data_IF_079137536460
#
_entry.id   IF_079137536460
#
_cell.length_a   1.000
_cell.length_b   1.000
_cell.length_c   1.000
_cell.angle_alpha   90.00
_cell.angle_beta   90.00
_cell.angle_gamma   90.00
#
_symmetry.space_group_name_H-M   'P 1'
#
loop_
_entity.id
_entity.type
_entity.pdbx_description
1 polymer ?
#
# COMPACT_ATOMS: atom_id res chain seq x y z
N UNK A 1 -2.12 -23.35 -24.80
CA UNK A 1 -1.58 -22.03 -24.04
C UNK A 1 -2.52 -22.36 -22.48
N UNK A 2 -1.99 -21.81 -21.66
CA UNK A 2 -2.36 -21.59 -20.48
C UNK A 2 -3.14 -20.54 -19.87
N UNK A 3 -4.52 -20.97 -19.81
CA UNK A 3 -5.60 -19.66 -19.48
C UNK A 3 -5.12 -18.93 -18.07
N UNK A 4 -4.77 -17.75 -18.11
CA UNK A 4 -4.50 -16.85 -16.83
C UNK A 4 -5.95 -15.92 -16.90
N UNK A 5 -6.85 -16.12 -15.24
CA UNK A 5 -7.60 -15.23 -14.92
C UNK A 5 -7.21 -14.43 -13.71
N UNK A 6 -7.93 -13.55 -13.43
CA UNK A 6 -8.30 -12.97 -12.32
C UNK A 6 -9.02 -13.26 -11.15
N UNK A 7 -9.39 -13.89 -9.90
CA UNK A 7 -9.88 -14.51 -9.50
C UNK A 7 -10.35 -13.22 -7.88
N UNK A 8 -9.56 -12.35 -7.84
CA UNK A 8 -10.26 -11.60 -6.56
C UNK A 8 -9.37 -10.35 -6.89
N UNK A 9 -10.15 -9.11 -6.07
CA UNK A 9 -9.77 -7.39 -6.65
C UNK A 9 -9.89 -7.40 -5.14
N UNK A 10 -9.05 -6.27 -4.77
CA UNK A 10 -8.88 -5.39 -3.48
C UNK A 10 -8.41 -4.49 -3.66
N UNK A 11 -9.07 -3.13 -3.43
CA UNK A 11 -9.01 -1.48 -3.48
C UNK A 11 -8.87 -0.83 -2.44
N UNK A 12 -7.74 0.04 -2.22
CA UNK A 12 -8.10 0.83 -0.71
C UNK A 12 -7.67 2.23 -1.69
N UNK A 13 -8.39 3.34 -2.08
CA UNK A 13 -7.93 4.46 -2.58
C UNK A 13 -9.12 5.70 -1.67
N UNK A 14 -8.65 7.31 -2.47
CA UNK A 14 -9.55 8.12 -2.26
C UNK A 14 -11.22 8.15 -2.71
N UNK A 15 -10.99 7.18 -3.42
CA UNK A 15 -12.44 6.78 -3.86
C UNK A 15 -13.34 5.91 -2.52
N UNK A 16 -12.66 5.50 -2.37
CA UNK A 16 -13.21 4.35 -1.31
C UNK A 16 -12.17 3.14 -0.90
N UNK A 17 -12.71 2.26 0.20
CA UNK A 17 -11.93 1.04 1.14
C UNK A 17 -12.44 0.26 1.09
N UNK A 18 -13.17 -0.46 -0.45
CA UNK A 18 -13.34 -1.59 -0.67
C UNK A 18 -13.63 -1.28 -2.58
N UNK A 19 -13.73 -2.40 -2.96
CA UNK A 19 -14.41 -2.69 -4.39
C UNK A 19 -15.53 -2.28 -4.18
N UNK A 20 -16.47 -2.61 -3.81
CA UNK A 20 -17.72 -1.85 -4.01
C UNK A 20 -17.92 -0.37 -4.05
N UNK A 21 -17.56 0.08 -2.93
CA UNK A 21 -17.60 1.72 -2.52
C UNK A 21 -16.60 2.50 -3.99
N UNK A 22 -15.68 1.67 -4.26
CA UNK A 22 -14.87 2.01 -5.65
C UNK A 22 -15.69 2.17 -6.95
N UNK A 23 -16.43 1.17 -6.95
CA UNK A 23 -16.94 1.00 -8.05
C UNK A 23 -18.65 2.04 -8.34
N UNK A 24 -19.12 1.96 -6.84
CA UNK A 24 -20.45 2.99 -6.70
C UNK A 24 -19.84 4.50 -6.92
N UNK A 25 -18.63 4.77 -6.67
CA UNK A 25 -17.74 5.79 -7.12
C UNK A 25 -17.67 6.24 -8.53
N UNK A 26 -17.16 5.25 -9.42
CA UNK A 26 -16.72 5.55 -10.40
C UNK A 26 -18.06 5.66 -10.98
N UNK A 27 -19.07 4.79 -10.85
CA UNK A 27 -20.45 4.53 -11.76
C UNK A 27 -21.13 5.93 -11.51
N UNK A 28 -21.63 6.63 -10.27
CA UNK A 28 -21.54 7.75 -9.90
C UNK A 28 -21.05 9.41 -10.09
N UNK A 29 -19.87 9.00 -10.84
CA UNK A 29 -19.00 10.16 -11.34
C UNK A 29 -18.50 10.68 -9.94
N UNK A 30 -18.61 9.81 -9.04
CA UNK A 30 -17.95 11.09 -7.41
C UNK A 30 -16.42 11.17 -7.23
N UNK A 31 -15.93 12.61 -7.06
CA UNK A 31 -14.50 12.22 -7.06
C UNK A 31 -14.23 12.44 -5.50
N UNK A 32 -13.02 11.84 -5.32
CA UNK A 32 -12.33 11.22 -3.68
C UNK A 32 -11.28 12.63 -3.48
N UNK A 33 -11.25 13.77 -4.28
CA UNK A 33 -10.11 14.59 -4.14
C UNK A 33 -10.83 15.66 -2.88
N UNK A 34 -10.16 16.15 -1.94
CA UNK A 34 -10.41 16.99 -0.92
C UNK A 34 -9.44 17.83 -1.23
N UNK A 35 -10.30 18.61 0.01
CA UNK A 35 -9.31 20.26 0.16
C UNK A 35 -8.38 19.86 1.17
N UNK A 36 -7.09 20.04 1.26
CA UNK A 36 -6.05 19.85 2.20
C UNK A 36 -5.98 21.83 2.89
N UNK A 37 -5.82 21.74 4.04
CA UNK A 37 -5.68 22.90 4.74
C UNK A 37 -4.31 23.32 4.93
N UNK A 38 -3.34 21.77 5.25
CA UNK A 38 -2.23 21.70 5.61
C UNK A 38 -1.38 22.13 4.02
N UNK A 39 -1.46 21.94 3.20
CA UNK A 39 -1.07 22.69 2.22
C UNK A 39 -0.69 24.18 2.05
N UNK A 40 -1.79 24.83 2.30
CA UNK A 40 -1.61 26.65 2.88
C UNK A 40 -0.72 26.78 3.48
N UNK A 41 -0.36 26.01 4.83
CA UNK A 41 0.57 26.17 5.90
C UNK A 41 1.97 26.24 5.01
N UNK A 42 2.01 25.54 3.89
CA UNK A 42 3.26 25.00 3.37
C UNK A 42 3.18 25.93 2.73
N UNK A 43 2.74 26.58 1.86
CA UNK A 43 2.77 27.56 0.71
C UNK A 43 2.93 26.52 -0.49
N UNK A 44 1.96 25.75 -1.10
CA UNK A 44 1.88 24.94 -1.90
C UNK A 44 1.01 25.72 -2.68
N UNK A 45 1.46 25.87 -4.63
CA UNK A 45 0.48 25.63 -5.14
C UNK A 45 -0.81 25.21 -5.35
N UNK A 46 -1.13 23.68 -4.98
CA UNK A 46 -2.23 23.20 -4.97
C UNK A 46 -2.56 22.66 -3.80
N UNK A 47 -3.87 22.90 -3.24
CA UNK A 47 -4.41 22.47 -1.73
C UNK A 47 -5.18 21.79 -1.96
N UNK A 48 -5.10 20.56 -2.70
CA UNK A 48 -6.09 19.53 -2.73
C UNK A 48 -5.34 18.42 -2.79
N UNK A 49 -5.77 17.35 -2.19
CA UNK A 49 -5.09 16.07 -2.32
C UNK A 49 -6.33 14.63 -2.76
N UNK A 50 -5.66 13.49 -2.87
CA UNK A 50 -6.73 12.20 -2.76
C UNK A 50 -6.29 11.02 -2.22
N UNK A 51 -6.40 11.20 -0.21
CA UNK A 51 -6.06 10.88 0.58
C UNK A 51 -7.45 9.46 0.90
N UNK A 52 -7.04 8.30 1.22
CA UNK A 52 -7.97 7.17 1.20
C UNK A 52 -8.40 7.58 2.94
N UNK A 53 -9.66 7.79 2.99
CA UNK A 53 -10.52 7.90 4.22
C UNK A 53 -10.66 6.61 5.36
N UNK A 54 -9.30 5.91 5.92
CA UNK A 54 -9.65 4.67 6.11
C UNK A 54 -8.98 4.68 7.67
N UNK A 55 -9.11 4.05 8.76
CA UNK A 55 -8.33 4.01 10.24
C UNK A 55 -7.58 2.67 9.88
N UNK A 56 -6.81 2.69 9.62
CA UNK A 56 -5.30 1.37 9.24
C UNK A 56 -5.50 0.55 10.81
N UNK A 57 -5.54 1.19 11.75
CA UNK A 57 -5.24 0.00 13.15
C UNK A 57 -6.85 -0.48 13.01
N UNK A 58 -7.88 0.08 12.61
CA UNK A 58 -9.13 -1.11 12.33
C UNK A 58 -9.08 -2.26 11.93
N UNK A 59 -8.26 -2.29 10.68
CA UNK A 59 -8.00 -3.50 9.89
C UNK A 59 -6.56 -3.99 9.81
N UNK A 60 -6.12 -3.60 10.55
CA UNK A 60 -4.57 -4.39 10.85
C UNK A 60 -4.06 -4.75 12.29
N UNK A 61 -3.79 -5.59 12.79
CA UNK A 61 -3.34 -5.99 13.70
C UNK A 61 -2.19 -5.21 14.25
N UNK A 62 -2.37 -4.55 15.50
CA UNK A 62 -1.15 -4.01 16.17
C UNK A 62 0.48 -4.25 16.06
N UNK A 63 0.60 -5.74 16.11
CA UNK A 63 1.80 -6.62 16.19
C UNK A 63 2.44 -6.34 14.59
N UNK A 64 1.70 -6.52 13.59
CA UNK A 64 2.09 -5.60 12.17
C UNK A 64 2.27 -4.48 11.18
N UNK A 65 1.13 -3.77 11.63
CA UNK A 65 0.90 -2.26 11.34
C UNK A 65 1.77 -1.59 12.21
N UNK A 66 3.20 -2.14 12.96
CA UNK A 66 4.06 -1.32 13.24
C UNK A 66 5.29 -1.02 12.41
N UNK A 67 5.85 -1.88 11.26
CA UNK A 67 6.59 -2.03 10.66
C UNK A 67 6.62 -1.43 9.50
N UNK A 68 5.13 -0.99 9.02
CA UNK A 68 4.81 -0.59 8.25
C UNK A 68 4.67 1.04 7.89
N UNK A 69 4.81 1.61 6.68
CA UNK A 69 4.49 3.12 6.38
C UNK A 69 2.88 3.26 6.25
N UNK A 70 2.51 4.12 5.51
CA UNK A 70 0.69 4.22 5.06
C UNK A 70 0.49 3.36 3.98
N UNK A 71 1.46 3.41 2.97
CA UNK A 71 1.35 2.86 1.57
C UNK A 71 1.59 1.21 1.68
N UNK A 72 2.16 0.28 2.50
CA UNK A 72 2.34 -0.96 2.77
C UNK A 72 1.28 -0.82 3.45
N UNK A 73 0.14 -0.48 4.48
CA UNK A 73 -0.77 -0.79 5.24
C UNK A 73 -1.82 -0.78 4.49
N UNK A 74 -2.27 0.07 3.08
CA UNK A 74 -3.09 0.02 2.53
C UNK A 74 -2.92 -1.36 1.69
N UNK A 75 -1.65 -1.33 0.67
CA UNK A 75 -1.68 -2.77 0.02
C UNK A 75 -1.58 -3.95 1.22
N UNK A 76 -1.53 -4.00 2.71
CA UNK A 76 -2.64 -4.96 3.17
C UNK A 76 -3.93 -5.24 2.96
N UNK A 77 -4.81 -4.09 3.63
CA UNK A 77 -5.80 -4.01 3.42
C UNK A 77 -6.35 -4.57 1.93
N UNK A 78 -5.90 -3.87 0.87
CA UNK A 78 -6.16 -4.10 -0.30
C UNK A 78 -5.80 -6.02 -0.78
N UNK A 79 -4.88 -6.54 -0.25
CA UNK A 79 -4.08 -7.80 -0.37
C UNK A 79 -5.21 -8.85 0.57
N UNK A 80 -5.73 -8.57 2.10
CA UNK A 80 -6.88 -9.03 2.40
C UNK A 80 -7.89 -9.00 1.53
N UNK A 81 -8.63 -8.06 1.05
CA UNK A 81 -9.88 -8.10 0.62
C UNK A 81 -9.79 -8.71 -0.71
N UNK A 82 -8.69 -8.72 -1.68
CA UNK A 82 -8.61 -9.56 -3.18
C UNK A 82 -8.43 -10.83 -2.46
N UNK A 83 -7.51 -11.98 -1.82
CA UNK A 83 -7.51 -12.87 -1.11
C UNK A 83 -9.01 -13.21 -0.81
N UNK A 84 -9.60 -12.25 0.43
CA UNK A 84 -11.21 -12.94 0.49
C UNK A 84 -12.13 -12.72 -0.88
N UNK A 85 -11.94 -12.03 -1.75
CA UNK A 85 -12.96 -11.82 -3.21
C UNK A 85 -12.40 -13.11 -3.96
N UNK A 86 -11.14 -14.00 -3.46
CA UNK A 86 -10.70 -14.84 -4.60
C UNK A 86 -11.44 -16.47 -3.98
N UNK A 87 -11.77 -16.46 -3.11
CA UNK A 87 -11.99 -17.25 -2.58
C UNK A 87 -10.87 -18.79 -2.16
N UNK A 88 -10.04 -17.93 -2.13
CA UNK A 88 -8.53 -18.67 -1.91
C UNK A 88 -8.73 -19.20 0.26
N UNK A 89 -8.36 -20.47 0.40
CA UNK A 89 -7.91 -21.05 1.29
C UNK A 89 -6.71 -20.73 1.84
N UNK A 90 -6.75 -20.60 3.26
CA UNK A 90 -5.32 -20.10 3.83
C UNK A 90 -3.85 -21.01 3.34
N UNK A 91 -4.31 -22.24 3.14
CA UNK A 91 -3.03 -23.30 2.04
C UNK A 91 -2.82 -22.97 0.91
N UNK A 92 -4.30 -22.43 -0.02
CA UNK A 92 -3.78 -22.15 -1.11
C UNK A 92 -2.75 -20.69 -1.54
N UNK A 93 -2.77 -20.19 -0.51
CA UNK A 93 -2.26 -18.67 -0.09
C UNK A 93 -0.76 -18.96 0.03
N UNK A 94 -0.63 -19.68 1.68
CA UNK A 94 0.56 -20.13 2.02
C UNK A 94 0.94 -21.41 1.29
N UNK A 95 1.11 -21.13 0.12
CA UNK A 95 1.91 -22.31 -1.07
C UNK A 95 3.00 -22.12 -1.48
N UNK A 96 3.70 -22.90 -1.97
CA UNK A 96 5.24 -22.50 -2.65
C UNK A 96 5.12 -22.01 -4.10
N UNK A 97 3.74 -22.52 -4.85
CA UNK A 97 3.52 -22.02 -6.35
C UNK A 97 2.77 -20.62 -5.94
N UNK A 98 2.46 -20.31 -4.76
CA UNK A 98 2.15 -18.87 -4.66
C UNK A 98 2.75 -17.98 -4.00
N UNK A 99 2.94 -16.62 -5.38
CA UNK A 99 4.43 -15.30 -5.36
C UNK A 99 3.12 -14.36 -4.87
N UNK A 100 3.94 -13.70 -4.55
CA UNK A 100 3.49 -12.47 -4.49
C UNK A 100 4.39 -11.22 -5.40
N UNK A 101 3.81 -10.43 -6.19
CA UNK A 101 4.89 -9.23 -6.70
C UNK A 101 4.14 -8.06 -6.27
N UNK A 102 4.89 -7.17 -5.78
CA UNK A 102 4.31 -5.63 -5.20
C UNK A 102 4.91 -4.99 -6.05
N UNK A 103 4.55 -3.52 -6.81
CA UNK A 103 4.74 -2.34 -6.78
C UNK A 103 4.69 -1.63 -5.68
N UNK A 104 5.80 -0.59 -5.33
CA UNK A 104 5.93 0.64 -4.86
C UNK A 104 7.08 1.60 -5.15
N UNK A 105 6.62 2.94 -5.63
CA UNK A 105 7.09 3.94 -6.10
C UNK A 105 8.21 4.49 -5.27
N UNK A 106 8.73 4.23 -4.07
CA UNK A 106 9.24 4.85 -3.10
C UNK A 106 9.41 4.67 -1.64
N UNK A 107 9.96 4.87 -1.04
CA UNK A 107 10.28 4.93 0.57
C UNK A 107 8.72 5.80 1.11
N UNK A 108 8.65 5.06 2.12
CA UNK A 108 7.43 6.48 3.03
C UNK A 108 8.08 7.51 3.37
N UNK A 109 7.94 8.64 2.71
CA UNK A 109 8.54 10.14 2.99
C UNK A 109 8.29 10.09 4.32
N UNK A 110 6.51 9.90 5.28
CA UNK A 110 6.46 10.48 6.12
C UNK A 110 7.24 10.02 7.42
N UNK A 111 7.47 8.62 6.93
CA UNK A 111 8.67 8.53 8.18
C UNK A 111 9.92 8.60 8.17
N UNK A 112 10.88 8.85 6.68
CA UNK A 112 11.50 9.93 6.26
C UNK A 112 11.70 10.77 6.98
N UNK A 113 10.56 11.84 6.92
CA UNK A 113 10.73 13.42 8.17
C UNK A 113 10.79 13.08 9.08
N UNK A 114 9.81 12.08 9.50
CA UNK A 114 9.68 11.83 10.79
C UNK A 114 10.74 11.44 11.76
N UNK A 115 11.69 10.80 11.06
CA UNK A 115 13.29 10.75 11.58
C UNK A 115 14.49 11.21 11.39
N UNK A 116 14.27 12.23 10.39
CA UNK A 116 15.06 13.14 10.51
C UNK A 116 14.88 14.45 11.08
N UNK A 117 13.73 14.75 11.31
CA UNK A 117 13.25 15.41 12.27
C UNK A 117 13.58 15.00 13.84
N UNK A 118 13.54 13.87 14.24
CA UNK A 118 13.87 13.28 15.38
C UNK A 118 15.65 13.13 15.48
N UNK A 119 16.00 13.16 14.38
CA UNK A 119 17.23 13.63 14.56
C UNK A 119 18.19 14.92 14.83
N UNK A 120 17.40 16.02 13.87
CA UNK A 120 17.21 17.51 14.18
C UNK A 120 17.28 17.21 15.71
N UNK A 121 16.61 16.85 16.23
CA UNK A 121 15.88 17.55 18.24
C UNK A 121 16.90 16.90 18.54
N UNK A 122 17.89 16.11 18.44
CA UNK A 122 18.80 15.24 19.28
C UNK A 122 18.00 14.31 19.62
N UNK A 123 17.39 13.67 19.43
CA UNK A 123 16.47 12.46 20.29
C UNK A 123 16.05 11.22 19.20
N UNK A 124 17.35 10.95 18.37
CA UNK A 124 17.06 9.69 17.66
C UNK A 124 16.12 8.38 18.45
N UNK A 125 16.61 8.06 20.12
CA UNK A 125 15.58 7.38 20.72
C UNK A 125 13.92 7.24 20.35
N UNK A 126 13.63 8.45 20.09
CA UNK A 126 12.31 8.32 19.91
C UNK A 126 11.95 7.98 18.69
N UNK A 127 12.39 7.72 17.43
CA UNK A 127 12.61 7.00 16.31
C UNK A 127 11.81 5.46 16.74
N UNK A 128 12.21 5.05 17.50
CA UNK A 128 11.96 3.65 17.98
C UNK A 128 12.50 2.95 16.99
N UNK A 129 11.98 1.57 17.33
CA UNK A 129 13.22 0.35 16.56
C UNK A 129 12.61 0.05 15.59
N UNK A 130 11.62 0.54 14.92
CA UNK A 130 10.96 0.27 13.71
C UNK A 130 10.93 1.17 12.34
N UNK A 131 11.95 1.98 12.94
CA UNK A 131 11.88 3.09 11.88
C UNK A 131 12.49 2.93 10.38
N UNK A 132 13.67 1.82 10.73
CA UNK A 132 14.12 1.73 9.36
C UNK A 132 13.24 0.31 8.51
N UNK A 133 12.24 -0.64 8.68
CA UNK A 133 11.86 -1.22 7.93
C UNK A 133 10.63 0.01 7.60
N UNK A 134 10.05 0.93 8.12
CA UNK A 134 8.98 1.99 7.62
C UNK A 134 9.44 2.50 6.58
N UNK A 135 10.44 2.94 6.77
CA UNK A 135 11.43 3.94 5.57
C UNK A 135 11.81 2.89 4.19
N UNK A 136 11.95 1.82 4.30
CA UNK A 136 12.45 1.26 2.98
C UNK A 136 10.96 0.76 2.39
N UNK A 137 11.54 1.16 0.97
CA UNK A 137 10.51 0.33 0.48
C UNK A 137 10.10 -0.87 -0.21
N UNK A 138 11.12 -1.61 0.00
CA UNK A 138 11.05 -3.08 -0.01
C UNK A 138 10.41 -3.72 1.22
N UNK A 139 9.71 -3.02 2.13
CA UNK A 139 9.29 -3.51 3.08
C UNK A 139 7.96 -3.42 3.01
N UNK A 140 7.09 -2.96 1.81
CA UNK A 140 6.13 -3.71 0.84
C UNK A 140 5.51 -4.88 0.97
N UNK A 141 6.64 -5.37 -0.06
CA UNK A 141 6.60 -7.13 0.13
C UNK A 141 6.88 -7.72 1.01
N UNK A 142 7.95 -7.38 2.03
CA UNK A 142 8.43 -8.02 3.42
C UNK A 142 7.17 -8.42 4.38
N UNK A 143 6.57 -6.91 4.50
CA UNK A 143 5.67 -6.99 5.56
C UNK A 143 4.27 -7.74 5.03
N UNK A 144 3.87 -7.46 3.69
CA UNK A 144 2.46 -8.92 3.21
C UNK A 144 3.29 -10.35 3.20
N UNK A 145 4.44 -10.64 2.88
CA UNK A 145 4.79 -12.10 2.73
C UNK A 145 4.26 -12.65 3.98
N UNK A 146 4.94 -12.35 5.00
CA UNK A 146 4.86 -12.54 6.85
C UNK A 146 3.73 -12.85 7.30
N UNK A 147 2.82 -12.15 7.26
CA UNK A 147 1.67 -12.23 7.55
C UNK A 147 0.41 -13.14 6.80
N UNK A 148 1.27 -12.86 5.74
CA UNK A 148 -0.01 -13.94 4.45
C UNK A 148 0.89 -15.11 4.50
N UNK A 149 1.96 -15.64 4.43
CA UNK A 149 2.44 -16.71 4.98
C UNK A 149 2.71 -17.09 3.36
N UNK A 150 3.16 -16.01 2.68
CA UNK A 150 3.73 -16.22 0.96
C UNK A 150 4.87 -17.26 1.11
N UNK A 151 5.09 -18.66 0.37
CA UNK A 151 6.32 -19.18 0.19
C UNK A 151 6.85 -19.27 -1.07
N UNK A 152 5.89 -18.94 -2.24
CA UNK A 152 6.60 -18.37 -3.28
C UNK A 152 7.45 -17.57 -3.47
N UNK A 153 7.62 -17.06 -5.05
CA UNK A 153 8.06 -15.67 -5.45
C UNK A 153 7.99 -14.42 -4.72
N UNK A 154 9.05 -13.78 -4.07
CA UNK A 154 8.55 -12.63 -3.64
C UNK A 154 9.35 -11.77 -4.16
N UNK A 155 8.67 -10.81 -5.09
CA UNK A 155 9.57 -9.84 -5.51
C UNK A 155 8.66 -8.37 -5.54
N UNK A 156 9.66 -7.36 -5.78
CA UNK A 156 9.64 -6.11 -5.43
C UNK A 156 9.38 -5.23 -6.74
N UNK A 157 9.00 -4.48 -7.39
CA UNK A 157 9.15 -3.56 -8.55
C UNK A 157 9.19 -2.18 -8.20
N UNK A 158 9.91 -1.20 -8.51
CA UNK A 158 10.23 0.48 -7.95
C UNK A 158 10.20 1.29 -9.66
N UNK A 159 9.93 0.20 -10.68
CA UNK A 159 9.75 1.09 -11.94
C UNK A 159 8.96 0.34 -12.88
N UNK A 160 9.03 -0.84 -13.00
CA UNK A 160 7.54 -1.73 -13.99
C UNK A 160 6.51 -1.41 -13.42
N UNK A 161 5.88 -0.19 -12.69
CA UNK A 161 4.76 -0.58 -11.94
C UNK A 161 3.39 -0.39 -12.82
N UNK A 162 4.53 0.24 -13.89
CA UNK A 162 3.24 1.04 -15.03
C UNK A 162 3.48 0.81 -16.43
N UNK A 163 4.12 -0.56 -16.42
CA UNK A 163 4.77 -0.82 -17.92
C UNK A 163 3.75 -1.33 -18.51
N UNK A 164 2.75 -2.14 -18.22
CA UNK A 164 1.74 -1.95 -19.83
C UNK A 164 1.31 -1.19 -20.91
N UNK A 165 1.60 0.03 -20.54
CA UNK A 165 1.13 0.77 -21.58
C UNK A 165 2.30 1.52 -22.33
N UNK A 166 2.91 1.13 -22.17
CA UNK A 166 4.67 1.67 -22.73
C UNK A 166 4.32 1.13 -24.49
N UNK A 167 3.99 2.00 -25.38
CA UNK A 167 3.76 1.80 -26.32
C UNK A 167 5.21 1.40 -27.07
N UNK A 168 5.26 0.04 -27.81
CA UNK A 168 6.35 -0.41 -28.63
C UNK A 168 6.74 0.00 -29.16
N UNK A 169 7.39 0.74 -29.58
CA UNK A 169 8.26 1.90 -30.65
C UNK A 169 8.51 0.86 -31.76
N UNK A 170 7.76 0.73 -32.44
CA UNK A 170 8.49 -0.15 -33.84
C UNK A 170 9.36 1.01 -34.39
#
# INVERSE_FOLDING_TARGET
>A
MKRVVITGIGIVSCLGNNKKEVLDALLNSKSGISSCEEYKKYNLKSHIHGKPKIKLEEHIDRKVIRFMGAGSAYNYIAMSEAIKDSGLSSDQVSNINTGMIMGSGGPSIENVIFAADKTREKNPKKMGPFIVPRTMASTASATLATPFKIKGINYLSLIHISEPTRPSQI
#
